data_IF_623164346917
#
_entry.id   IF_623164346917
#
_cell.length_a   1.000
_cell.length_b   1.000
_cell.length_c   1.000
_cell.angle_alpha   90.00
_cell.angle_beta   90.00
_cell.angle_gamma   90.00
#
_symmetry.space_group_name_H-M   'P 1'
#
loop_
_entity.id
_entity.type
_entity.pdbx_description
1 polymer ?
#
# COMPACT_ATOMS: atom_id res chain seq x y z
N UNK A 1 38.41 60.37 1.14
CA UNK A 1 39.39 60.27 0.52
C UNK A 1 40.26 59.96 1.46
N UNK A 2 40.62 58.46 1.91
CA UNK A 2 41.19 57.77 2.05
C UNK A 2 41.84 56.44 1.56
N UNK A 3 42.81 55.61 1.60
CA UNK A 3 43.35 55.15 0.51
C UNK A 3 43.79 53.27 1.32
N UNK A 4 42.92 52.38 -0.14
CA UNK A 4 43.17 50.83 -0.20
C UNK A 4 44.65 50.63 0.55
N UNK A 5 45.02 49.89 1.63
CA UNK A 5 46.32 49.01 1.98
C UNK A 5 45.94 47.39 1.62
N UNK A 6 46.55 47.34 0.86
CA UNK A 6 46.65 46.07 0.49
C UNK A 6 47.90 44.85 1.24
N UNK A 7 47.77 44.41 1.82
CA UNK A 7 48.16 43.52 2.71
C UNK A 7 48.69 42.23 1.46
N UNK A 8 50.22 42.25 1.12
CA UNK A 8 50.54 40.90 0.24
C UNK A 8 50.81 40.02 1.66
N UNK A 9 50.75 38.79 1.91
CA UNK A 9 50.73 37.55 2.13
C UNK A 9 51.41 36.36 1.41
N UNK A 10 52.79 36.74 2.29
CA UNK A 10 53.95 35.53 1.58
C UNK A 10 53.99 34.49 1.63
N UNK A 11 54.05 33.70 0.26
CA UNK A 11 53.71 32.11 0.51
C UNK A 11 55.06 31.30 0.52
N UNK A 12 55.72 31.53 2.03
CA UNK A 12 56.67 30.30 1.38
C UNK A 12 57.01 29.86 2.66
N UNK A 13 56.41 28.61 2.77
CA UNK A 13 56.48 27.63 4.23
C UNK A 13 55.76 26.47 4.13
N UNK A 14 55.03 25.35 3.49
CA UNK A 14 55.07 23.89 3.56
C UNK A 14 55.93 23.46 4.24
N UNK A 15 55.31 22.66 5.77
CA UNK A 15 56.06 21.62 6.26
C UNK A 15 55.28 20.18 5.65
N UNK A 16 56.13 19.32 5.04
CA UNK A 16 55.70 18.44 4.36
C UNK A 16 56.04 17.36 6.15
N UNK A 17 54.73 16.81 6.34
CA UNK A 17 54.86 15.50 7.34
C UNK A 17 53.11 15.29 8.23
N UNK A 18 52.83 14.21 7.48
CA UNK A 18 51.33 14.06 8.35
C UNK A 18 50.34 13.31 8.07
N UNK A 19 50.17 12.57 7.32
CA UNK A 19 49.10 11.75 6.98
C UNK A 19 47.93 11.62 8.04
N UNK A 20 46.77 12.89 7.48
CA UNK A 20 45.44 12.83 8.25
C UNK A 20 44.57 11.63 7.30
N UNK A 21 44.06 10.43 8.39
CA UNK A 21 43.12 9.55 7.34
C UNK A 21 41.89 10.49 7.08
N UNK A 22 41.68 10.84 5.70
CA UNK A 22 40.46 10.90 5.03
C UNK A 22 39.41 9.81 5.74
N UNK A 23 38.57 10.07 6.90
CA UNK A 23 37.84 8.82 7.05
C UNK A 23 36.86 9.80 7.77
N UNK A 24 36.05 10.17 6.99
CA UNK A 24 34.12 10.86 7.12
C UNK A 24 33.75 11.26 6.53
N UNK A 25 33.59 11.34 5.19
CA UNK A 25 32.37 12.03 4.36
C UNK A 25 31.53 12.24 4.35
N UNK A 26 30.47 13.07 5.06
CA UNK A 26 28.97 12.54 5.52
C UNK A 26 28.61 11.96 4.49
N UNK A 27 28.35 10.95 4.76
CA UNK A 27 26.96 10.44 3.86
C UNK A 27 26.54 11.20 3.30
N UNK A 28 26.77 12.16 2.03
CA UNK A 28 25.81 12.79 1.11
C UNK A 28 24.45 12.03 0.94
N UNK A 29 23.21 11.92 1.34
CA UNK A 29 22.02 12.00 0.54
C UNK A 29 22.02 11.85 -0.74
N UNK A 30 22.40 11.08 -1.87
CA UNK A 30 22.06 10.85 -3.01
C UNK A 30 20.59 11.12 -3.03
N UNK A 31 19.97 11.84 -3.90
CA UNK A 31 18.79 11.62 -4.26
C UNK A 31 18.35 10.32 -5.05
N UNK A 32 17.96 9.71 -4.39
CA UNK A 32 17.62 7.91 -4.85
C UNK A 32 16.61 8.59 -5.69
N UNK A 33 16.56 7.92 -6.72
CA UNK A 33 15.50 7.83 -7.77
C UNK A 33 14.40 7.19 -6.81
N UNK A 34 12.95 7.61 -6.86
CA UNK A 34 11.77 7.24 -6.00
C UNK A 34 11.35 6.32 -6.49
N UNK A 35 12.18 5.13 -5.54
CA UNK A 35 11.55 3.38 -5.97
C UNK A 35 10.06 3.39 -6.57
N UNK A 36 10.48 2.40 -7.79
CA UNK A 36 9.05 2.00 -8.60
C UNK A 36 7.70 1.95 -7.85
N UNK A 37 8.42 0.61 -6.77
CA UNK A 37 7.53 0.19 -6.01
C UNK A 37 6.60 0.70 -4.44
N UNK A 38 7.32 1.86 -4.34
CA UNK A 38 6.10 2.90 -3.87
C UNK A 38 5.62 3.51 -3.95
N UNK A 39 5.49 3.82 -5.63
CA UNK A 39 4.05 4.44 -6.57
C UNK A 39 3.48 3.03 -6.38
N UNK A 40 3.44 2.08 -6.87
CA UNK A 40 3.07 0.64 -7.10
C UNK A 40 2.05 0.54 -5.41
N UNK A 41 2.67 0.68 -4.53
CA UNK A 41 1.96 0.18 -2.94
C UNK A 41 0.85 1.16 -3.24
N UNK A 42 1.83 3.10 -3.01
CA UNK A 42 0.46 3.64 -2.97
C UNK A 42 -0.91 3.52 -4.03
N UNK A 43 -0.48 3.53 -5.29
CA UNK A 43 -2.01 3.06 -6.52
C UNK A 43 -2.85 2.10 -6.02
N UNK A 44 -2.00 0.91 -5.76
CA UNK A 44 -2.85 -0.27 -4.95
C UNK A 44 -3.81 0.06 -3.82
N UNK A 45 -2.90 0.99 -2.80
CA UNK A 45 -4.00 0.98 -1.95
C UNK A 45 -4.97 2.05 -2.06
N UNK A 46 -4.97 2.78 -2.70
CA UNK A 46 -5.72 3.95 -3.09
C UNK A 46 -7.15 3.11 -3.98
N UNK A 47 -6.25 1.83 -4.84
CA UNK A 47 -7.23 1.21 -5.55
C UNK A 47 -8.31 0.40 -4.30
N UNK A 48 -7.64 -0.28 -3.37
CA UNK A 48 -8.42 -0.72 -2.39
C UNK A 48 -9.06 -0.25 -1.46
N UNK A 49 -8.84 0.90 -0.91
CA UNK A 49 -9.25 1.66 -0.38
C UNK A 49 -10.60 2.65 -1.07
N UNK A 50 -10.37 2.43 -2.68
CA UNK A 50 -11.94 3.26 -3.39
C UNK A 50 -13.14 2.03 -3.30
N UNK A 51 -12.55 0.74 -3.45
CA UNK A 51 -13.09 -0.65 -3.49
C UNK A 51 -13.56 -1.03 -2.24
N UNK A 52 -12.94 -0.99 -1.17
CA UNK A 52 -13.89 -0.96 -0.08
C UNK A 52 -15.06 0.30 0.00
N UNK A 53 -14.79 1.72 0.04
CA UNK A 53 -15.69 2.63 -0.19
C UNK A 53 -16.54 1.90 -1.07
N UNK A 54 -16.72 1.29 -1.83
CA UNK A 54 -17.63 1.21 -2.66
C UNK A 54 -18.78 -0.13 -2.29
N UNK A 55 -17.65 -1.12 -1.72
CA UNK A 55 -18.65 -1.50 -0.94
C UNK A 55 -19.14 -1.50 0.32
N UNK A 56 -18.59 -0.77 0.93
CA UNK A 56 -19.50 0.23 1.59
C UNK A 56 -20.91 0.92 1.27
N UNK A 57 -20.41 1.67 0.61
CA UNK A 57 -22.09 2.69 0.07
C UNK A 57 -22.71 1.36 -0.81
N UNK A 58 -22.44 -0.02 -1.30
CA UNK A 58 -23.38 -0.67 -2.01
C UNK A 58 -24.59 -1.21 -0.62
N UNK A 59 -23.91 -1.82 0.73
CA UNK A 59 -24.23 -1.69 1.98
C UNK A 59 -25.13 -0.97 2.46
N UNK A 60 -24.82 -0.21 2.28
CA UNK A 60 -25.83 1.18 2.91
C UNK A 60 -26.71 1.28 2.23
N UNK A 61 -26.48 1.52 1.09
CA UNK A 61 -28.23 1.36 0.45
C UNK A 61 -28.52 0.02 -0.01
N UNK A 62 -28.02 -1.27 0.21
CA UNK A 62 -28.81 -2.07 0.47
C UNK A 62 -29.57 -2.62 -1.17
N UNK A 63 -30.39 -4.15 -0.79
CA UNK A 63 -30.42 -4.82 -2.43
C UNK A 63 -31.46 -3.99 -3.00
N UNK A 64 -32.23 -3.40 -2.68
CA UNK A 64 -32.89 -2.35 -3.20
C UNK A 64 -33.96 -3.03 -4.37
N UNK A 65 -34.70 -2.42 -4.99
CA UNK A 65 -35.49 -3.72 -5.95
C UNK A 65 -34.74 -4.27 -7.04
N UNK A 66 -33.52 -4.76 -7.29
CA UNK A 66 -32.77 -5.52 -7.89
C UNK A 66 -31.65 -6.34 -6.84
N UNK A 67 -32.08 -7.08 -5.84
CA UNK A 67 -31.47 -8.00 -4.75
C UNK A 67 -29.82 -8.86 -5.53
N UNK A 68 -30.62 -9.47 -6.61
CA UNK A 68 -29.70 -10.38 -7.65
C UNK A 68 -28.14 -9.55 -8.03
N UNK A 69 -28.63 -8.22 -8.48
CA UNK A 69 -27.31 -6.95 -8.91
C UNK A 69 -26.40 -6.42 -7.81
N UNK A 70 -27.23 -6.53 -6.58
CA UNK A 70 -26.59 -6.56 -5.10
C UNK A 70 -25.75 -7.16 -4.55
N UNK A 71 -25.71 -8.20 -4.85
CA UNK A 71 -25.03 -9.59 -4.32
C UNK A 71 -24.16 -10.24 -5.72
N UNK A 72 -24.59 -9.86 -6.76
CA UNK A 72 -23.56 -9.92 -7.74
C UNK A 72 -22.38 -8.90 -7.46
N UNK A 73 -22.22 -7.84 -7.33
CA UNK A 73 -21.39 -6.72 -7.01
C UNK A 73 -20.95 -6.93 -5.91
N UNK A 74 -21.67 -7.06 -4.96
CA UNK A 74 -20.31 -7.46 -3.19
C UNK A 74 -19.56 -9.01 -3.16
N UNK A 75 -20.33 -10.06 -4.05
CA UNK A 75 -19.55 -10.97 -4.05
C UNK A 75 -18.29 -10.47 -5.28
N UNK A 76 -18.64 -9.42 -6.08
CA UNK A 76 -17.13 -9.57 -7.13
C UNK A 76 -16.19 -8.50 -6.44
N UNK A 77 -16.42 -7.50 -5.54
CA UNK A 77 -15.29 -6.72 -4.92
C UNK A 77 -14.80 -7.88 -3.78
N UNK A 78 -15.51 -8.80 -2.77
CA UNK A 78 -15.02 -9.62 -1.83
C UNK A 78 -13.95 -10.58 -2.96
N UNK A 79 -14.65 -10.89 -4.03
CA UNK A 79 -13.88 -11.43 -4.59
C UNK A 79 -12.59 -10.69 -4.94
N UNK A 80 -12.53 -9.57 -5.22
CA UNK A 80 -11.69 -8.85 -5.39
C UNK A 80 -10.66 -8.72 -4.44
N UNK A 81 -11.14 -8.51 -3.30
CA UNK A 81 -10.35 -8.06 -2.01
C UNK A 81 -9.22 -9.79 -1.73
N UNK A 82 -10.10 -10.49 -1.89
CA UNK A 82 -9.39 -12.12 -1.69
C UNK A 82 -8.20 -12.34 -2.43
N UNK A 83 -8.62 -12.41 -3.86
CA UNK A 83 -7.64 -12.44 -4.98
C UNK A 83 -6.44 -10.97 -4.71
N UNK A 84 -6.48 -9.96 -4.72
CA UNK A 84 -5.65 -9.24 -5.26
C UNK A 84 -4.61 -8.42 -3.89
N UNK A 85 -5.40 -7.45 -3.14
CA UNK A 85 -4.83 -7.72 -1.83
C UNK A 85 -4.02 -8.71 -1.13
N UNK A 86 -5.21 -9.69 -0.51
CA UNK A 86 -4.36 -10.80 0.43
C UNK A 86 -3.86 -11.69 -0.02
N UNK A 87 -3.94 -11.79 -1.85
CA UNK A 87 -2.95 -13.09 -2.27
C UNK A 87 -1.74 -12.17 -3.17
N UNK A 88 -1.42 -11.11 -3.64
CA UNK A 88 -0.65 -10.46 -4.33
C UNK A 88 0.19 -9.57 -3.56
N UNK A 89 -0.56 -8.34 -3.11
CA UNK A 89 -0.18 -7.10 -2.49
C UNK A 89 0.58 -7.63 -1.12
N UNK A 90 -0.31 -7.94 -0.43
CA UNK A 90 0.34 -8.47 1.14
C UNK A 90 1.44 -9.21 1.61
N UNK A 91 1.30 -10.30 0.55
CA UNK A 91 2.42 -11.65 0.66
C UNK A 91 4.08 -10.49 0.06
N UNK A 92 3.78 -9.89 -1.03
CA UNK A 92 5.14 -9.12 -1.41
C UNK A 92 5.71 -7.93 -0.12
N UNK A 93 4.73 -7.86 0.11
CA UNK A 93 5.12 -6.76 2.03
C UNK A 93 5.42 -7.28 2.38
N UNK A 94 4.91 -8.81 2.95
CA UNK A 94 5.47 -9.51 4.27
C UNK A 94 7.26 -10.14 3.77
N UNK A 95 7.08 -10.64 2.77
CA UNK A 95 8.10 -11.75 2.63
C UNK A 95 9.69 -10.04 1.41
N UNK A 96 9.06 -9.15 1.01
CA UNK A 96 10.07 -8.19 0.65
C UNK A 96 10.45 -7.21 0.92
N UNK A 97 9.61 -6.11 1.20
CA UNK A 97 9.32 -5.01 2.34
C UNK A 97 9.75 -4.78 3.84
N UNK A 98 8.56 -5.55 4.20
CA UNK A 98 9.13 -5.46 6.22
C UNK A 98 10.28 -6.18 6.66
N UNK A 99 10.70 -7.52 6.13
CA UNK A 99 12.15 -7.75 6.67
C UNK A 99 13.05 -6.82 6.09
N UNK A 100 13.47 -6.18 5.17
CA UNK A 100 14.35 -5.22 4.94
C UNK A 100 14.46 -3.95 5.84
N UNK A 101 12.64 -3.53 6.19
CA UNK A 101 12.63 -2.39 6.66
C UNK A 101 12.44 -2.24 8.20
N UNK A 102 12.35 -3.56 8.75
CA UNK A 102 12.44 -4.36 10.15
C UNK A 102 14.12 -3.90 10.24
N UNK A 103 15.11 -4.72 9.64
CA UNK A 103 16.35 -5.00 9.24
C UNK A 103 17.08 -3.12 9.44
N UNK A 104 16.59 -2.66 8.42
CA UNK A 104 17.37 -1.08 8.26
C UNK A 104 16.89 -0.10 9.66
N UNK A 105 15.21 -0.26 10.14
CA UNK A 105 14.86 0.91 10.34
C UNK A 105 13.99 0.19 11.57
N UNK A 106 15.04 -0.63 12.84
CA UNK A 106 14.29 -1.19 13.91
C UNK A 106 13.50 -0.39 14.97
N UNK A 107 13.12 0.91 14.67
CA UNK A 107 12.19 1.84 15.67
C UNK A 107 10.73 1.54 15.41
N UNK A 108 10.78 0.81 13.65
CA UNK A 108 9.23 0.49 13.27
C UNK A 108 8.81 -1.09 13.22
N UNK A 109 10.15 -1.49 13.73
CA UNK A 109 9.89 -3.43 13.72
C UNK A 109 8.58 -4.11 14.34
N UNK A 110 8.19 -3.46 15.65
CA UNK A 110 6.91 -3.78 16.27
C UNK A 110 5.82 -2.97 15.37
N UNK A 111 5.54 -2.14 14.68
CA UNK A 111 4.79 -1.91 14.26
C UNK A 111 4.82 -3.05 12.68
N UNK A 112 5.47 -3.22 12.18
CA UNK A 112 6.11 -4.06 11.34
C UNK A 112 5.11 -5.44 11.32
N UNK A 113 5.63 -6.01 12.90
CA UNK A 113 5.32 -7.15 13.11
C UNK A 113 3.40 -7.25 13.60
N UNK A 114 3.23 -6.07 13.84
CA UNK A 114 1.85 -5.92 13.83
C UNK A 114 1.10 -6.32 12.36
N UNK A 115 1.54 -5.38 11.56
CA UNK A 115 1.07 -5.78 10.33
C UNK A 115 1.07 -6.81 10.01
N UNK A 116 2.31 -7.64 9.76
CA UNK A 116 2.20 -9.22 9.46
C UNK A 116 0.99 -9.79 9.85
N UNK A 117 1.12 -9.66 11.15
CA UNK A 117 -0.01 -10.49 11.60
C UNK A 117 -1.32 -9.92 11.16
N UNK A 118 -1.78 -8.81 10.92
CA UNK A 118 -2.96 -8.56 10.51
C UNK A 118 -3.35 -8.89 9.21
N UNK A 119 -2.09 -9.48 8.17
CA UNK A 119 -2.34 -9.84 6.98
C UNK A 119 -3.11 -10.88 6.70
N UNK A 120 -2.70 -12.20 7.99
CA UNK A 120 -3.52 -12.86 8.20
C UNK A 120 -4.58 -12.91 8.73
N UNK A 121 -5.44 -12.20 9.69
CA UNK A 121 -6.20 -11.77 10.12
C UNK A 121 -7.62 -11.22 8.63
N UNK A 122 -6.75 -10.52 8.02
CA UNK A 122 -7.47 -10.13 6.67
C UNK A 122 -7.80 -10.85 5.74
N UNK A 123 -7.12 -11.88 5.68
CA UNK A 123 -7.26 -12.95 4.73
C UNK A 123 -8.64 -13.73 5.65
N UNK A 124 -8.58 -14.24 6.87
CA UNK A 124 -9.36 -15.12 7.86
C UNK A 124 -10.71 -14.05 7.38
N UNK A 125 -10.77 -12.45 7.47
CA UNK A 125 -12.04 -11.95 7.75
C UNK A 125 -12.67 -11.73 6.49
N UNK A 126 -11.82 -11.53 5.17
CA UNK A 126 -12.78 -11.40 3.80
C UNK A 126 -13.20 -12.92 3.50
N UNK A 127 -12.79 -13.76 4.05
CA UNK A 127 -13.63 -15.26 3.98
C UNK A 127 -14.84 -15.51 4.88
N UNK A 128 -14.48 -15.06 5.74
CA UNK A 128 -15.99 -14.75 6.62
C UNK A 128 -17.20 -13.98 6.45
N UNK A 129 -16.41 -12.41 5.37
CA UNK A 129 -17.34 -11.90 4.80
C UNK A 129 -18.09 -12.32 3.65
N UNK A 130 -17.44 -13.25 2.57
CA UNK A 130 -17.79 -13.82 1.95
C UNK A 130 -19.15 -14.89 2.11
N UNK A 131 -18.64 -15.58 3.38
CA UNK A 131 -19.75 -16.57 4.02
C UNK A 131 -20.87 -16.13 4.29
N UNK A 132 -20.67 -14.65 5.37
CA UNK A 132 -21.76 -13.72 5.78
C UNK A 132 -22.72 -13.62 4.48
N UNK A 133 -22.11 -12.79 3.38
CA UNK A 133 -22.84 -12.47 2.42
C UNK A 133 -23.54 -13.32 1.65
N UNK A 134 -23.01 -14.47 1.92
CA UNK A 134 -23.73 -16.05 1.24
C UNK A 134 -24.95 -16.23 1.85
N UNK A 135 -24.53 -16.04 3.37
CA UNK A 135 -25.66 -16.54 4.31
C UNK A 135 -26.97 -15.15 4.20
N UNK A 136 -26.70 -14.18 3.99
CA UNK A 136 -27.56 -12.97 4.03
C UNK A 136 -28.71 -13.40 2.34
N UNK A 137 -27.80 -13.35 1.21
CA UNK A 137 -28.89 -13.82 -0.16
C UNK A 137 -29.57 -15.12 0.06
N UNK A 138 -29.14 -16.09 0.68
CA UNK A 138 -30.09 -17.30 0.78
C UNK A 138 -30.95 -17.31 1.86
N UNK A 139 -30.53 -16.99 3.21
CA UNK A 139 -31.51 -16.72 3.98
C UNK A 139 -32.06 -15.54 4.62
N UNK A 140 -31.87 -14.59 3.64
CA UNK A 140 -33.00 -13.38 3.68
C UNK A 140 -32.29 -12.55 4.80
N UNK A 141 -32.99 -11.00 4.76
CA UNK A 141 -32.86 -9.69 5.56
C UNK A 141 -32.44 -10.01 7.12
N UNK A 142 -32.89 -11.16 7.57
CA UNK A 142 -32.11 -11.41 8.91
C UNK A 142 -30.82 -11.52 9.14
N UNK A 143 -29.97 -11.66 8.18
CA UNK A 143 -28.45 -12.00 8.04
C UNK A 143 -27.66 -11.14 8.15
N UNK A 144 -28.24 -9.63 7.51
CA UNK A 144 -27.79 -8.19 7.13
C UNK A 144 -27.15 -7.85 7.86
N UNK A 145 -28.01 -8.07 9.34
CA UNK A 145 -27.06 -7.30 10.32
C UNK A 145 -25.83 -7.39 10.95
N UNK A 146 -25.72 -9.08 10.67
CA UNK A 146 -24.48 -10.12 10.92
C UNK A 146 -23.40 -9.27 10.08
N UNK A 147 -23.52 -9.60 8.83
CA UNK A 147 -22.59 -8.80 7.59
C UNK A 147 -22.37 -7.70 7.71
N UNK A 148 -23.41 -6.82 7.81
CA UNK A 148 -23.06 -5.52 8.12
C UNK A 148 -22.03 -4.88 9.31
N UNK A 149 -22.41 -5.76 10.31
CA UNK A 149 -21.48 -5.39 11.35
C UNK A 149 -20.07 -5.81 11.47
N UNK A 150 -19.83 -7.40 10.62
CA UNK A 150 -18.37 -7.82 9.87
C UNK A 150 -18.06 -6.85 9.16
N UNK A 151 -18.35 -6.58 8.20
CA UNK A 151 -17.99 -5.53 7.40
C UNK A 151 -17.75 -4.14 7.79
N UNK A 152 -18.02 -3.48 8.80
CA UNK A 152 -17.74 -2.57 9.85
C UNK A 152 -16.70 -2.58 10.05
N UNK A 153 -16.29 -3.45 10.79
CA UNK A 153 -15.10 -4.05 11.57
C UNK A 153 -13.96 -3.91 10.45
N UNK A 154 -14.29 -4.91 9.61
CA UNK A 154 -13.30 -5.25 8.61
C UNK A 154 -12.75 -3.58 7.95
N UNK A 155 -13.41 -3.05 7.55
CA UNK A 155 -13.38 -1.49 7.17
C UNK A 155 -12.66 -0.56 7.80
N UNK A 156 -12.88 -0.22 8.70
CA UNK A 156 -11.95 0.26 10.57
C UNK A 156 -10.50 -0.28 10.24
N UNK A 157 -10.85 -1.66 10.37
CA UNK A 157 -9.29 -2.47 10.21
C UNK A 157 -8.77 -2.10 9.44
N UNK A 158 -9.42 -2.06 8.20
CA UNK A 158 -7.97 -2.25 7.08
C UNK A 158 -7.57 -0.60 6.78
N UNK A 159 -8.52 0.44 7.11
CA UNK A 159 -8.20 1.68 7.08
C UNK A 159 -7.00 1.83 7.76
N UNK A 160 -7.12 1.78 9.27
CA UNK A 160 -5.59 1.97 9.98
C UNK A 160 -4.65 0.91 9.73
N UNK A 161 -4.79 -0.45 9.14
CA UNK A 161 -3.52 -0.89 9.01
C UNK A 161 -3.19 -0.16 7.40
N UNK A 162 -3.26 0.13 6.36
CA UNK A 162 -2.84 1.01 5.44
C UNK A 162 -2.45 2.39 5.73
N UNK A 163 -3.12 3.00 6.71
CA UNK A 163 -2.57 4.11 7.26
C UNK A 163 -1.12 3.49 7.83
N UNK A 164 -0.99 3.43 8.87
CA UNK A 164 -0.15 2.54 9.79
C UNK A 164 1.66 2.05 8.46
N UNK A 165 1.20 1.52 7.81
CA UNK A 165 2.41 2.26 6.51
C UNK A 165 2.77 2.71 5.68
N UNK A 166 1.49 3.54 5.29
CA UNK A 166 1.47 5.17 4.54
C UNK A 166 2.45 6.07 5.81
N UNK A 167 1.72 5.82 6.65
CA UNK A 167 2.79 6.80 8.07
C UNK A 167 3.83 6.65 8.55
N UNK A 168 4.15 5.13 8.91
CA UNK A 168 5.28 4.79 9.66
C UNK A 168 6.17 3.86 8.74
N UNK A 169 5.80 2.84 8.14
CA UNK A 169 6.29 2.21 7.01
C UNK A 169 7.48 2.50 5.93
N UNK A 170 6.59 2.72 4.97
CA UNK A 170 6.76 3.76 3.61
C UNK A 170 8.00 4.87 3.89
N UNK A 171 7.44 6.16 5.27
CA UNK A 171 8.18 6.63 5.09
C UNK A 171 10.06 6.24 5.96
N UNK A 172 9.71 4.55 6.74
CA UNK A 172 10.88 4.51 7.39
C UNK A 172 11.52 3.71 5.65
N UNK A 173 10.83 3.19 5.20
CA UNK A 173 11.60 2.69 4.14
C UNK A 173 11.70 3.75 3.29
N UNK A 174 11.92 4.20 2.67
CA UNK A 174 12.05 6.04 2.03
C UNK A 174 13.62 6.63 2.76
N UNK A 175 13.70 6.16 4.18
CA UNK A 175 14.57 6.73 5.01
C UNK A 175 15.93 5.72 4.84
N UNK A 176 15.83 4.77 4.97
CA UNK A 176 16.63 3.57 5.85
C UNK A 176 17.46 2.47 4.25
N UNK A 177 16.47 2.34 3.37
CA UNK A 177 16.37 1.34 2.59
C UNK A 177 17.68 1.77 1.44
N UNK A 178 18.45 1.25 1.13
CA UNK A 178 19.37 1.16 0.07
C UNK A 178 19.24 1.05 -1.43
N UNK A 179 19.95 1.41 -2.26
CA UNK A 179 19.80 0.53 -3.61
C UNK A 179 19.26 -0.51 -3.77
N UNK A 180 20.29 -1.30 -3.15
CA UNK A 180 20.27 -3.48 -3.25
C UNK A 180 18.71 -3.90 -2.75
N UNK A 181 18.54 -3.06 -1.63
CA UNK A 181 17.10 -3.22 -0.94
C UNK A 181 15.97 -2.66 -2.02
N UNK A 182 15.86 -1.59 -2.65
CA UNK A 182 15.04 -1.26 -3.55
C UNK A 182 14.97 -2.13 -4.65
N UNK A 183 15.81 -2.30 -5.37
CA UNK A 183 16.08 -2.93 -6.13
C UNK A 183 15.32 -4.41 -6.45
N UNK A 184 15.46 -5.13 -4.95
CA UNK A 184 14.97 -6.23 -5.14
C UNK A 184 13.12 -6.32 -4.68
N UNK A 185 12.71 -4.94 -3.84
CA UNK A 185 11.64 -4.93 -3.70
C UNK A 185 10.50 -4.09 -5.17
N UNK A 186 11.59 -3.68 -5.79
CA UNK A 186 10.98 -3.08 -7.17
C UNK A 186 10.53 -4.70 -7.81
N UNK A 187 12.04 -5.45 -8.03
CA UNK A 187 11.57 -6.60 -8.65
C UNK A 187 10.15 -7.87 -8.15
N UNK A 188 10.66 -7.46 -7.10
CA UNK A 188 9.22 -8.03 -6.77
C UNK A 188 7.24 -7.51 -7.07
N UNK A 189 7.41 -6.04 -7.02
CA UNK A 189 6.26 -5.29 -7.12
C UNK A 189 5.87 -5.01 -8.47
N UNK A 190 7.00 -5.20 -9.39
CA UNK A 190 6.82 -5.39 -10.96
C UNK A 190 5.93 -6.56 -11.43
N UNK A 191 6.08 -7.39 -10.61
CA UNK A 191 4.97 -8.56 -11.13
C UNK A 191 3.74 -8.22 -10.67
N UNK A 192 3.40 -7.58 -9.99
CA UNK A 192 1.85 -7.21 -9.37
C UNK A 192 0.79 -6.66 -10.82
N UNK A 193 -0.17 -7.39 -11.07
CA UNK A 193 -0.98 -7.17 -12.24
C UNK A 193 -2.34 -6.53 -10.85
N UNK A 194 -2.43 -5.50 -10.45
CA UNK A 194 -3.51 -4.91 -9.58
C UNK A 194 -4.55 -4.53 -11.22
N UNK A 195 -5.67 -5.13 -10.91
CA UNK A 195 -7.15 -5.49 -12.33
C UNK A 195 -7.74 -4.11 -11.83
N UNK A 196 -7.66 -2.65 -11.21
CA UNK A 196 -7.82 -1.87 -11.57
C UNK A 196 -6.72 -0.84 -11.64
N UNK A 197 -5.28 -0.78 -11.84
CA UNK A 197 -4.24 -0.10 -12.38
C UNK A 197 -4.73 0.41 -13.92
N UNK A 198 -4.72 1.87 -14.34
CA UNK A 198 -4.70 2.59 -15.54
C UNK A 198 -3.09 2.37 -16.06
N UNK A 199 -3.62 1.12 -17.77
CA UNK A 199 -2.06 1.46 -18.25
C UNK A 199 -1.49 0.00 -17.96
N UNK A 200 -1.58 -0.97 -16.99
CA UNK A 200 -0.79 -1.65 -17.51
C UNK A 200 -1.48 -3.07 -17.87
N UNK A 201 -1.07 -4.57 -18.74
CA UNK A 201 -1.53 -5.43 -19.16
C UNK A 201 -2.43 -5.95 -17.82
N UNK A 202 -3.88 -6.31 -18.53
CA UNK A 202 -4.93 -6.53 -17.79
C UNK A 202 -5.29 -8.41 -18.00
N UNK A 203 -5.16 -9.00 -17.15
CA UNK A 203 -5.72 -10.81 -17.32
C UNK A 203 -7.31 -10.54 -18.00
N UNK A 204 -7.54 -10.63 -18.83
CA UNK A 204 -9.29 -10.72 -18.87
C UNK A 204 -10.30 -10.92 -18.51
N UNK A 205 -9.85 -12.55 -17.62
CA UNK A 205 -10.20 -12.46 -16.33
C UNK A 205 -10.51 -11.51 -15.27
N UNK A 206 -10.09 -10.51 -14.76
CA UNK A 206 -10.22 -9.05 -14.04
C UNK A 206 -10.82 -8.32 -15.08
N UNK A 207 -10.86 -8.31 -16.14
CA UNK A 207 -11.46 -6.94 -17.04
C UNK A 207 -13.12 -7.38 -16.75
N UNK A 208 -12.97 -8.41 -16.86
CA UNK A 208 -15.05 -9.09 -16.73
C UNK A 208 -14.70 -9.08 -15.08
N UNK A 209 -14.60 -9.07 -13.89
CA UNK A 209 -14.71 -8.56 -12.53
C UNK A 209 -14.46 -7.11 -12.16
N UNK A 210 -13.61 -6.26 -12.83
CA UNK A 210 -13.83 -4.75 -13.11
C UNK A 210 -15.04 -4.12 -13.61
N UNK A 211 -15.39 -5.43 -14.96
CA UNK A 211 -16.71 -4.73 -15.21
C UNK A 211 -18.16 -4.59 -14.40
N UNK A 212 -17.95 -5.92 -13.70
CA UNK A 212 -19.00 -6.24 -12.75
C UNK A 212 -18.54 -5.38 -11.48
N UNK A 213 -17.80 -4.92 -10.98
CA UNK A 213 -17.69 -3.81 -10.08
C UNK A 213 -18.22 -2.42 -10.06
N UNK A 214 -17.82 -2.28 -11.61
CA UNK A 214 -18.03 -0.75 -12.05
C UNK A 214 -19.51 -0.33 -12.45
N UNK A 215 -20.39 -1.43 -13.10
CA UNK A 215 -21.62 -1.38 -13.38
C UNK A 215 -22.80 -1.36 -12.53
N UNK A 216 -22.48 -2.30 -11.57
CA UNK A 216 -23.41 -2.47 -10.60
C UNK A 216 -23.20 -1.93 -9.78
N UNK A 217 -21.83 -1.04 -9.30
CA UNK A 217 -21.82 0.21 -8.28
C UNK A 217 -22.40 1.10 -8.77
N UNK A 218 -23.37 1.98 -8.88
CA UNK A 218 -23.67 3.02 -8.82
C UNK A 218 -22.65 4.43 -8.46
N UNK A 219 -21.51 4.40 -8.82
CA UNK A 219 -20.46 5.70 -9.22
C UNK A 219 -20.60 6.12 -7.68
N UNK A 220 -19.54 5.95 -7.10
CA UNK A 220 -18.54 7.17 -6.47
C UNK A 220 -16.95 6.83 -7.33
N UNK A 221 -17.00 6.19 -8.14
CA UNK A 221 -15.91 6.04 -8.98
C UNK A 221 -15.50 7.35 -10.38
N UNK A 222 -16.37 8.21 -9.83
CA UNK A 222 -16.26 9.69 -10.59
C UNK A 222 -16.39 9.26 -12.05
N UNK A 223 -17.46 9.71 -12.90
CA UNK A 223 -17.53 10.31 -14.28
C UNK A 223 -17.41 11.91 -13.58
N UNK A 224 -16.17 12.42 -14.05
CA UNK A 224 -15.83 14.06 -14.15
C UNK A 224 -16.06 14.47 -15.91
#
# INVERSE_FOLDING_TARGET
MKPLHRLFVDLRHVPTGGGVALSSVPFLLRPSMPAVSLQIIREEHASIAAVLRSLQVLVEQGPGDNPPSFFDGARAILFYIDEFPEREHHPKESEHLFPRVAQRAPHVAEVIARLDAEHVRGEAAVRELQHLLLAWELMGEGRRGVFAEALWRYLAFYREHMRLEETMVLPAAQAYLDDDDWAAVDAAFATNVNPLAHGRPSDPAYDRLFTRIVMRVKSPLGRG
#
